data_IF_848521252261
#
_entry.id   IF_848521252261
#
_cell.length_a   1.000
_cell.length_b   1.000
_cell.length_c   1.000
_cell.angle_alpha   90.00
_cell.angle_beta   90.00
_cell.angle_gamma   90.00
#
_symmetry.space_group_name_H-M   'P 1'
#
loop_
_entity.id
_entity.type
_entity.pdbx_description
1 polymer ?
#
# COMPACT_ATOMS: atom_id res chain seq x y z
N UNK A 1 -10.21 11.82 9.97
CA UNK A 1 -11.80 11.00 9.46
C UNK A 1 -11.61 9.64 10.12
N UNK A 2 -12.69 9.12 10.81
CA UNK A 2 -12.70 7.73 11.62
C UNK A 2 -12.74 6.39 10.53
N UNK A 3 -11.57 6.07 10.80
CA UNK A 3 -11.57 4.67 10.10
C UNK A 3 -11.42 3.52 10.88
N UNK A 4 -12.29 2.61 10.29
CA UNK A 4 -12.41 0.89 11.14
C UNK A 4 -12.54 0.19 9.95
N UNK A 5 -11.35 -0.99 10.45
CA UNK A 5 -11.10 -2.10 10.05
C UNK A 5 -11.85 -3.20 10.30
N UNK A 6 -12.93 -4.17 9.46
CA UNK A 6 -13.39 -5.30 9.89
C UNK A 6 -12.92 -6.33 9.13
N UNK A 7 -12.24 -6.97 10.08
CA UNK A 7 -12.23 -8.40 9.92
C UNK A 7 -13.21 -9.99 10.10
N UNK A 8 -12.88 -10.67 8.69
CA UNK A 8 -14.39 -11.36 8.58
C UNK A 8 -13.88 -12.57 7.99
N UNK A 9 -14.13 -13.67 8.33
CA UNK A 9 -13.89 -15.15 7.80
C UNK A 9 -14.86 -15.94 6.45
N UNK A 10 -16.30 -15.44 6.40
CA UNK A 10 -16.96 -15.63 6.03
C UNK A 10 -17.49 -14.60 4.33
N UNK A 11 -17.07 -15.26 3.26
CA UNK A 11 -17.47 -14.04 1.86
C UNK A 11 -18.70 -13.38 1.66
N UNK A 12 -19.49 -14.19 2.52
CA UNK A 12 -21.06 -13.52 2.49
C UNK A 12 -21.18 -12.13 3.37
N UNK A 13 -20.27 -12.16 4.20
CA UNK A 13 -20.23 -10.72 5.09
C UNK A 13 -19.59 -9.42 4.20
N UNK A 14 -19.13 -9.89 3.47
CA UNK A 14 -18.10 -9.08 2.45
C UNK A 14 -19.61 -8.31 1.74
N UNK A 15 -20.42 -9.19 0.87
CA UNK A 15 -21.24 -8.72 0.50
C UNK A 15 -21.87 -8.21 1.28
N UNK A 16 -22.56 -8.05 2.43
CA UNK A 16 -23.87 -7.08 3.07
C UNK A 16 -23.29 -6.04 3.17
N UNK A 17 -21.80 -6.29 3.92
CA UNK A 17 -21.03 -4.75 4.07
C UNK A 17 -20.70 -4.10 2.69
N UNK A 18 -20.69 -4.72 1.55
CA UNK A 18 -20.66 -3.67 -0.01
C UNK A 18 -22.10 -3.10 -0.13
N UNK A 19 -22.93 -3.94 0.49
CA UNK A 19 -24.46 -3.10 0.43
C UNK A 19 -24.26 -1.76 1.48
N UNK A 20 -24.20 -2.41 2.67
CA UNK A 20 -24.13 -1.10 3.98
C UNK A 20 -23.63 -0.02 3.53
N UNK A 21 -22.49 -0.28 2.64
CA UNK A 21 -21.49 1.05 2.06
C UNK A 21 -22.24 1.87 0.92
N UNK A 22 -22.73 1.29 -0.02
CA UNK A 22 -23.86 1.91 -0.58
C UNK A 22 -25.03 2.68 -0.49
N UNK A 23 -25.36 2.50 1.24
CA UNK A 23 -26.59 3.10 1.72
C UNK A 23 -25.81 4.03 2.59
N UNK A 24 -24.25 4.23 2.43
CA UNK A 24 -24.46 4.57 4.31
C UNK A 24 -23.00 5.73 3.68
N UNK A 25 -23.30 5.64 2.10
CA UNK A 25 -22.35 6.61 1.58
C UNK A 25 -20.81 6.29 1.95
N UNK A 26 -20.66 5.14 2.55
CA UNK A 26 -18.98 4.66 3.33
C UNK A 26 -18.05 4.31 1.69
N UNK A 27 -16.73 4.81 2.10
CA UNK A 27 -16.04 4.46 0.95
C UNK A 27 -15.28 3.21 1.12
N UNK A 28 -15.41 1.98 1.11
CA UNK A 28 -14.79 0.37 1.21
C UNK A 28 -13.19 0.35 0.15
N UNK A 29 -12.40 0.71 0.86
CA UNK A 29 -11.46 0.43 0.29
C UNK A 29 -10.92 -1.55 1.15
N UNK A 30 -11.17 -2.47 -0.12
CA UNK A 30 -10.07 -3.67 0.49
C UNK A 30 -8.96 -3.75 0.28
N UNK A 31 -8.52 -4.11 1.49
CA UNK A 31 -6.87 -4.10 1.31
C UNK A 31 -6.61 -4.89 0.81
N UNK A 32 -6.11 -4.56 -0.72
CA UNK A 32 -5.72 -4.85 -2.10
C UNK A 32 -3.85 -4.80 -0.98
N UNK A 33 -3.33 -6.10 -1.53
CA UNK A 33 -1.80 -6.07 -0.62
C UNK A 33 -0.77 -5.32 -1.76
N UNK A 34 -1.75 -4.78 -2.59
CA UNK A 34 -0.81 -3.98 -3.82
C UNK A 34 -0.75 -2.66 -3.40
N UNK A 35 -1.39 -2.21 -2.47
CA UNK A 35 -1.32 -0.59 -2.65
C UNK A 35 -0.72 -0.69 -0.95
N UNK A 36 0.55 0.40 -1.07
CA UNK A 36 1.15 0.50 -0.24
C UNK A 36 1.41 2.08 -0.03
N UNK A 37 1.59 2.45 1.28
CA UNK A 37 1.58 4.28 1.58
C UNK A 37 3.20 3.94 2.11
N UNK A 38 3.98 4.95 1.38
CA UNK A 38 4.91 5.36 1.99
C UNK A 38 5.30 6.68 1.92
N UNK A 39 5.84 7.07 3.18
CA UNK A 39 5.83 8.61 3.16
C UNK A 39 4.65 9.63 2.79
N UNK A 40 3.64 9.06 3.16
CA UNK A 40 2.45 9.66 2.13
C UNK A 40 2.40 9.48 0.55
N UNK A 41 3.12 8.87 0.33
CA UNK A 41 3.38 8.65 -1.15
C UNK A 41 2.39 7.36 -1.52
N UNK A 42 1.73 7.20 -2.40
CA UNK A 42 0.69 5.84 -2.15
C UNK A 42 1.08 5.24 -3.91
N UNK A 43 1.60 3.72 -3.60
CA UNK A 43 2.48 2.82 -4.61
C UNK A 43 1.42 1.70 -4.64
N UNK A 44 1.25 1.55 -6.13
CA UNK A 44 0.47 0.67 -6.64
C UNK A 44 0.79 -0.64 -7.25
N UNK A 45 1.49 -1.57 -6.85
CA UNK A 45 2.07 -2.83 -7.50
C UNK A 45 1.29 -3.09 -9.00
N UNK A 46 1.63 -2.97 -10.08
CA UNK A 46 1.24 -3.71 -11.10
C UNK A 46 1.55 -4.29 -11.52
N UNK A 47 2.19 -5.44 -10.56
CA UNK A 47 2.05 -6.99 -10.83
C UNK A 47 2.45 -7.85 -9.11
N UNK A 48 1.69 -8.43 -8.81
CA UNK A 48 1.60 -9.26 -7.14
C UNK A 48 2.93 -9.79 -6.75
N UNK A 49 3.61 -10.00 -8.05
CA UNK A 49 4.86 -10.91 -7.68
C UNK A 49 6.18 -10.19 -7.62
N UNK A 50 5.95 -8.60 -7.61
CA UNK A 50 7.26 -7.30 -7.82
C UNK A 50 7.65 -7.13 -6.26
N UNK A 51 8.75 -8.10 -5.85
CA UNK A 51 9.44 -7.30 -4.41
C UNK A 51 9.61 -5.73 -4.55
N UNK A 52 8.89 -5.33 -3.47
CA UNK A 52 9.08 -3.53 -3.32
C UNK A 52 9.94 -3.27 -2.02
N UNK A 53 10.57 -4.71 -1.52
CA UNK A 53 11.03 -4.11 -0.39
C UNK A 53 12.61 -3.28 -0.40
N UNK A 54 12.91 -3.05 -1.38
CA UNK A 54 14.15 -1.94 -1.64
C UNK A 54 13.68 -0.99 -2.06
N UNK A 55 12.11 -0.44 -2.26
CA UNK A 55 11.54 0.75 -2.83
C UNK A 55 11.26 1.23 -1.37
N UNK A 56 10.89 0.30 -0.46
CA UNK A 56 10.24 1.12 0.56
C UNK A 56 11.62 1.21 1.59
N UNK A 57 12.49 0.90 1.57
CA UNK A 57 14.02 1.08 2.32
C UNK A 57 14.23 2.99 1.75
N UNK A 58 13.68 2.98 0.18
CA UNK A 58 14.44 4.17 -0.39
C UNK A 58 13.59 5.23 0.28
N UNK A 59 12.12 4.76 0.56
CA UNK A 59 11.12 5.96 0.87
C UNK A 59 10.98 5.70 2.41
N UNK A 60 11.28 4.92 3.18
CA UNK A 60 11.57 4.85 4.29
C UNK A 60 12.06 5.99 5.47
N UNK A 61 12.62 7.17 4.91
CA UNK A 61 13.97 7.88 6.22
C UNK A 61 14.92 7.43 6.64
N UNK A 62 16.03 7.33 5.14
CA UNK A 62 17.43 7.86 5.66
C UNK A 62 16.92 8.91 4.61
N UNK A 63 17.53 10.24 5.65
CA UNK A 63 18.00 11.25 5.24
C UNK A 63 19.19 11.11 4.52
N UNK A 64 19.43 10.21 3.42
CA UNK A 64 20.06 10.39 2.29
C UNK A 64 20.03 11.41 1.27
N UNK A 65 20.64 12.20 0.85
CA UNK A 65 20.96 13.49 -0.03
C UNK A 65 20.62 12.51 -1.33
N UNK A 66 19.87 13.37 -2.32
CA UNK A 66 19.35 12.75 -3.37
C UNK A 66 20.33 11.66 -4.15
N UNK A 67 21.94 13.02 -4.46
CA UNK A 67 22.87 12.46 -4.99
C UNK A 67 23.59 11.16 -4.25
N UNK A 68 23.60 11.04 -3.11
CA UNK A 68 23.98 9.42 -2.55
C UNK A 68 22.92 8.00 -2.89
N UNK A 69 21.74 8.87 -2.78
CA UNK A 69 20.66 7.71 -3.21
C UNK A 69 21.11 7.11 -4.77
N UNK A 70 21.36 8.08 -5.64
CA UNK A 70 22.07 8.00 -7.06
C UNK A 70 23.11 6.69 -7.21
N UNK A 71 23.92 7.32 -6.30
CA UNK A 71 25.20 6.60 -6.30
C UNK A 71 25.41 4.84 -5.52
N UNK A 72 24.53 4.94 -4.51
CA UNK A 72 24.73 4.03 -3.78
C UNK A 72 23.59 3.07 -3.82
N UNK A 73 22.38 3.18 -4.31
CA UNK A 73 21.58 2.31 -4.39
C UNK A 73 20.44 2.24 -5.94
N UNK A 74 21.52 2.94 -6.62
CA UNK A 74 20.79 2.83 -8.26
C UNK A 74 22.15 2.07 -8.83
N UNK A 75 23.09 1.44 -7.99
CA UNK A 75 23.99 0.53 -8.83
C UNK A 75 23.06 -0.87 -9.26
N UNK A 76 23.66 -1.48 -10.66
CA UNK A 76 22.96 -2.56 -10.62
C UNK A 76 24.15 -3.34 -9.87
N UNK A 77 23.34 -4.48 -8.85
CA UNK A 77 24.58 -5.76 -8.96
C UNK A 77 25.56 -6.11 -9.79
N UNK A 78 26.32 -6.07 -9.92
CA UNK A 78 27.35 -7.28 -10.67
C UNK A 78 26.76 -8.65 -10.98
#
# INVERSE_FOLDING_TARGET
MPEVIIKYEDPKTLEVLEELSKSMNFEMVKENDNVYLVNGVTIIKGNKNVDLSDIRQLFTAKNMDAKTLRTEAWQRKK
#
